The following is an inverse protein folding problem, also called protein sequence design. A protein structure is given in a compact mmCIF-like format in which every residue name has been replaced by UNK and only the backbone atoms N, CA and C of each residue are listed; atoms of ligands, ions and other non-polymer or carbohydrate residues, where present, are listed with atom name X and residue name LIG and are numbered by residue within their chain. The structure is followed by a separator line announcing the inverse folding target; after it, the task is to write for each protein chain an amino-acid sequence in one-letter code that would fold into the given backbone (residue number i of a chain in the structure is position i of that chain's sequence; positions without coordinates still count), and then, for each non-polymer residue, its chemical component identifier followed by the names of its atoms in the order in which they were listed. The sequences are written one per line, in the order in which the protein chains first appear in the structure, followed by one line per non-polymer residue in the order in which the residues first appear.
data_IF_239561371766
#
_entry.id   IF_239561371766
#
_cell.length_a   1.000
_cell.length_b   1.000
_cell.length_c   1.000
_cell.angle_alpha   90.00
_cell.angle_beta   90.00
_cell.angle_gamma   90.00
#
_symmetry.space_group_name_H-M   'P 1'
#
loop_
_entity.id
_entity.type
_entity.pdbx_description
1 polymer ?
#
# COMPACT_ATOMS: atom_id res chain seq x y z
N UNK A 1 17.10 -12.34 13.66
CA UNK A 1 15.98 -12.01 13.72
C UNK A 1 14.80 -12.77 12.54
N UNK A 2 13.85 -12.66 12.81
CA UNK A 2 12.83 -13.41 11.89
C UNK A 2 12.18 -12.71 11.05
N UNK A 3 13.01 -12.92 9.44
CA UNK A 3 12.30 -11.99 8.38
C UNK A 3 10.74 -12.42 8.03
N UNK A 4 10.11 -11.16 7.64
CA UNK A 4 8.75 -11.83 6.82
C UNK A 4 8.63 -13.17 5.43
N UNK A 5 7.80 -13.65 5.78
CA UNK A 5 7.29 -14.29 4.64
C UNK A 5 8.47 -15.61 5.00
N UNK A 6 8.98 -16.03 5.82
CA UNK A 6 9.80 -16.88 5.95
C UNK A 6 9.63 -17.83 6.96
N UNK A 7 9.84 -19.18 7.63
CA UNK A 7 9.78 -20.34 8.58
C UNK A 7 11.16 -19.81 9.63
N UNK A 8 11.23 -19.93 10.50
CA UNK A 8 12.59 -20.07 11.66
C UNK A 8 12.92 -21.77 11.22
N UNK A 9 11.99 -22.94 10.66
CA UNK A 9 12.75 -24.39 10.69
C UNK A 9 13.63 -24.11 9.33
N UNK A 10 13.39 -23.48 8.12
CA UNK A 10 14.02 -23.42 7.17
C UNK A 10 13.96 -21.99 6.77
N UNK A 11 14.77 -21.30 7.40
CA UNK A 11 15.44 -19.80 7.37
C UNK A 11 16.14 -19.97 5.73
N UNK A 12 15.85 -18.51 5.40
CA UNK A 12 15.99 -18.11 4.00
C UNK A 12 17.45 -17.59 4.57
N UNK A 13 18.57 -17.88 3.51
CA UNK A 13 20.16 -17.15 3.89
C UNK A 13 19.56 -15.78 3.56
N UNK A 14 20.31 -15.12 4.43
CA UNK A 14 20.21 -13.52 4.54
C UNK A 14 21.76 -12.84 4.27
N UNK A 15 21.52 -12.05 3.78
CA UNK A 15 23.04 -11.20 3.35
C UNK A 15 23.27 -10.11 4.08
N UNK A 16 24.18 -9.83 5.32
CA UNK A 16 24.15 -8.16 5.33
C UNK A 16 24.35 -7.24 4.80
N UNK A 17 24.05 -6.16 4.64
CA UNK A 17 24.18 -5.31 4.18
C UNK A 17 24.97 -4.20 4.92
N UNK A 18 26.05 -3.62 4.14
CA UNK A 18 27.18 -2.57 5.06
C UNK A 18 27.01 -1.39 4.32
N UNK A 19 26.57 -1.21 3.39
CA UNK A 19 26.62 0.00 2.46
C UNK A 19 25.77 -0.02 1.40
N UNK A 20 24.95 1.44 0.46
CA UNK A 20 24.27 0.89 -0.36
C UNK A 20 24.44 2.46 -1.27
N UNK A 21 24.67 2.42 -2.50
CA UNK A 21 24.09 3.66 -3.06
C UNK A 21 23.93 3.39 -4.68
N UNK A 22 23.14 4.29 -5.41
CA UNK A 22 22.31 3.89 -6.44
C UNK A 22 21.37 3.10 -6.44
N UNK A 23 21.96 2.26 -7.53
CA UNK A 23 20.71 0.54 -7.36
C UNK A 23 21.76 -0.53 -6.72
N UNK A 24 23.04 -0.19 -5.87
CA UNK A 24 23.75 -1.56 -5.81
C UNK A 24 23.25 -0.94 -4.26
N UNK A 25 23.55 -2.89 -3.99
CA UNK A 25 23.55 -2.83 -2.29
C UNK A 25 25.12 -3.82 -2.11
N UNK A 26 25.78 -2.83 -1.17
CA UNK A 26 27.34 -4.02 -0.63
C UNK A 26 26.98 -4.77 0.64
N UNK A 27 27.15 -5.67 0.03
CA UNK A 27 27.62 -7.11 1.37
C UNK A 27 28.60 -7.17 2.56
N UNK A 28 28.52 -7.67 3.15
CA UNK A 28 29.80 -7.84 3.78
C UNK A 28 30.66 -9.05 3.32
N UNK A 29 31.55 -8.93 3.34
CA UNK A 29 32.85 -9.09 2.66
C UNK A 29 33.25 -8.59 1.14
N UNK A 30 32.19 -7.28 0.75
CA UNK A 30 32.67 -6.44 -0.31
C UNK A 30 32.07 -6.51 -1.60
N UNK A 31 31.52 -7.87 -1.50
CA UNK A 31 30.31 -7.96 -2.83
C UNK A 31 29.80 -7.11 -3.19
N UNK A 32 29.35 -6.66 -4.50
CA UNK A 32 28.26 -5.46 -4.76
C UNK A 32 27.25 -6.34 -5.55
N UNK A 33 25.76 -6.17 -5.03
CA UNK A 33 24.86 -6.59 -5.78
C UNK A 33 23.66 -5.83 -6.51
N UNK A 34 23.23 -6.06 -7.89
CA UNK A 34 22.25 -4.91 -8.00
C UNK A 34 20.30 -4.93 -7.10
N UNK A 35 19.92 -4.40 -6.83
CA UNK A 35 18.85 -4.40 -5.75
C UNK A 35 17.93 -4.17 -7.04
N UNK A 36 17.58 -5.35 -7.96
CA UNK A 36 16.10 -4.74 -9.20
C UNK A 36 14.49 -4.86 -8.50
N UNK A 37 14.59 -5.27 -6.74
CA UNK A 37 13.44 -4.67 -6.50
C UNK A 37 13.09 -3.53 -5.74
N UNK A 38 13.93 -2.60 -5.78
CA UNK A 38 14.24 -1.09 -5.15
C UNK A 38 13.59 -1.46 -3.67
N UNK A 39 13.92 -2.62 -3.27
CA UNK A 39 13.70 -2.54 -1.33
C UNK A 39 11.72 -2.40 -1.26
N UNK A 40 11.46 -3.77 -2.41
CA UNK A 40 10.03 -3.43 -2.09
C UNK A 40 9.38 -1.66 -2.62
N UNK A 41 10.08 -1.24 -3.88
CA UNK A 41 9.20 -0.05 -4.54
C UNK A 41 9.63 1.06 -3.46
N UNK A 42 10.83 0.89 -2.35
CA UNK A 42 10.57 2.09 -1.44
C UNK A 42 11.76 3.00 -2.09
N UNK A 43 12.52 2.52 -2.64
CA UNK A 43 14.19 3.59 -3.00
C UNK A 43 14.04 3.67 -4.68
N UNK A 44 12.63 4.26 -5.07
CA UNK A 44 12.78 4.76 -6.82
C UNK A 44 13.41 5.75 -6.96
N UNK A 45 14.41 6.41 -6.14
CA UNK A 45 15.32 7.42 -6.59
C UNK A 45 17.00 6.82 -5.93
N UNK A 46 17.30 5.68 -5.95
CA UNK A 46 18.04 4.56 -5.55
C UNK A 46 18.29 5.22 -4.27
N UNK A 47 19.17 4.41 -3.44
CA UNK A 47 19.90 4.59 -2.29
C UNK A 47 20.96 5.57 -1.93
N UNK A 48 21.26 6.32 -0.94
CA UNK A 48 21.69 7.37 -0.71
C UNK A 48 21.44 8.36 -1.73
N UNK A 49 20.55 8.90 -1.70
CA UNK A 49 20.37 10.05 -2.65
C UNK A 49 20.33 11.56 -2.18
N UNK A 50 21.39 12.13 -2.63
CA UNK A 50 21.59 13.58 -2.08
C UNK A 50 20.85 14.36 -1.91
N UNK A 51 19.75 14.21 -2.38
CA UNK A 51 18.76 15.65 -2.52
C UNK A 51 17.87 15.02 -0.98
N UNK A 52 17.48 13.64 -0.79
CA UNK A 52 16.89 13.02 0.40
C UNK A 52 17.53 13.03 1.43
N UNK A 53 18.80 12.74 1.81
CA UNK A 53 19.66 12.56 2.48
C UNK A 53 19.91 13.79 2.91
N UNK A 54 19.68 15.15 2.54
CA UNK A 54 19.96 16.34 3.17
C UNK A 54 18.80 17.09 3.78
N UNK A 55 17.76 16.54 3.19
CA UNK A 55 16.29 16.51 3.40
C UNK A 55 16.13 16.30 4.61
N UNK A 56 16.48 14.98 4.91
CA UNK A 56 16.24 13.99 6.00
C UNK A 56 16.97 14.89 7.43
N UNK A 57 18.44 15.01 6.97
CA UNK A 57 19.07 15.68 8.07
C UNK A 57 18.89 17.04 8.23
N UNK A 58 18.23 17.90 7.23
CA UNK A 58 17.84 19.19 7.82
C UNK A 58 16.63 18.95 8.79
N UNK A 59 15.88 18.04 8.61
CA UNK A 59 14.46 18.13 9.06
C UNK A 59 14.98 17.20 10.42
N UNK A 60 15.62 16.30 10.70
CA UNK A 60 16.36 16.42 11.93
C UNK A 60 16.44 17.36 13.29
N UNK A 61 17.36 17.77 12.60
CA UNK A 61 18.03 18.64 13.11
C UNK A 61 16.92 19.48 13.70
N UNK A 62 15.71 20.40 13.14
CA UNK A 62 14.22 20.71 13.55
C UNK A 62 13.35 20.06 14.32
N UNK A 63 13.25 18.78 13.56
CA UNK A 63 12.07 18.54 14.51
C UNK A 63 12.05 17.04 13.83
N UNK A 64 12.51 15.59 14.80
CA UNK A 64 12.09 14.13 13.87
C UNK A 64 10.99 13.56 13.56
N UNK A 65 9.67 14.39 14.55
CA UNK A 65 8.29 13.51 15.05
C UNK A 65 8.01 14.80 15.72
N UNK A 66 6.07 15.12 14.89
CA UNK A 66 5.13 15.50 16.16
C UNK A 66 3.76 14.77 15.89
N UNK A 67 3.08 14.69 16.61
CA UNK A 67 1.74 13.99 17.04
C UNK A 67 1.10 14.76 15.78
N UNK A 68 -0.07 14.56 15.38
CA UNK A 68 -1.02 15.16 14.56
C UNK A 68 -2.56 15.33 15.32
N UNK A 69 -2.47 14.98 16.81
CA UNK A 69 -3.48 15.37 17.57
C UNK A 69 -3.12 16.91 18.12
N UNK A 70 -3.91 17.83 16.57
CA UNK A 70 -4.17 18.77 17.65
C UNK A 70 -2.79 19.89 16.91
N UNK A 71 -1.27 19.23 16.55
CA UNK A 71 -0.56 20.07 16.30
C UNK A 71 -0.05 19.42 15.07
N UNK A 72 0.93 20.10 13.97
CA UNK A 72 1.56 19.80 12.44
C UNK A 72 2.75 20.03 12.39
N UNK A 73 3.70 20.08 11.10
CA UNK A 73 4.28 20.33 10.91
C UNK A 73 4.89 20.81 8.94
N UNK A 74 5.60 21.37 8.94
CA UNK A 74 5.45 22.04 7.38
C UNK A 74 5.78 21.31 6.32
N UNK A 75 6.70 19.69 6.51
CA UNK A 75 6.67 19.12 5.50
C UNK A 75 5.44 18.47 5.26
N UNK A 76 4.78 18.11 6.29
CA UNK A 76 3.08 17.28 6.26
C UNK A 76 2.46 18.69 5.41
N UNK A 77 2.69 19.32 5.70
CA UNK A 77 1.17 20.69 5.10
C UNK A 77 2.09 20.92 3.56
N UNK A 78 3.44 20.70 3.03
CA UNK A 78 3.47 20.87 1.67
C UNK A 78 3.56 19.35 0.58
N UNK A 79 3.91 18.50 1.82
CA UNK A 79 3.24 16.75 0.91
C UNK A 79 1.71 17.21 0.45
N UNK A 80 0.52 17.51 1.28
CA UNK A 80 -0.34 17.16 1.54
C UNK A 80 -1.13 18.04 0.19
N UNK A 81 0.03 19.61 0.33
CA UNK A 81 -0.73 20.36 -0.82
C UNK A 81 -0.60 20.15 -2.26
N UNK A 82 0.87 19.15 -2.31
CA UNK A 82 1.06 18.63 -3.45
C UNK A 82 0.31 17.48 -3.77
N UNK A 83 0.50 16.76 -3.25
CA UNK A 83 -0.99 15.11 -3.49
C UNK A 83 -2.59 15.81 -3.65
N UNK A 84 -2.69 16.89 -3.36
CA UNK A 84 -4.42 17.73 -4.04
C UNK A 84 -4.17 18.16 -5.22
N UNK A 85 -3.00 18.64 -5.66
CA UNK A 85 -2.39 19.12 -7.04
C UNK A 85 -2.68 18.13 -8.26
N UNK A 86 -2.28 16.57 -7.17
CA UNK A 86 -2.32 15.13 -8.34
C UNK A 86 -3.41 14.66 -8.52
N UNK A 87 -4.42 14.70 -7.27
CA UNK A 87 -5.63 14.52 -7.02
C UNK A 87 -6.83 15.20 -7.99
N UNK A 88 -7.76 14.09 -8.40
CA UNK A 88 -8.83 14.83 -8.58
C UNK A 88 -9.71 15.54 -8.04
N UNK A 89 -10.07 17.22 -8.36
CA UNK A 89 -10.34 18.39 -8.08
C UNK A 89 -11.50 18.17 -6.62
N UNK A 90 -12.55 16.92 -6.73
CA UNK A 90 -13.54 16.95 -5.71
C UNK A 90 -13.16 16.04 -4.45
N UNK A 91 -11.52 15.90 -4.06
CA UNK A 91 -10.53 15.35 -3.24
C UNK A 91 -10.05 16.40 -2.61
N UNK A 92 -10.40 16.91 -1.53
CA UNK A 92 -10.02 18.34 -0.93
C UNK A 92 -9.24 17.98 0.50
N UNK A 93 -8.95 17.01 0.90
CA UNK A 93 -8.05 16.01 2.46
C UNK A 93 -7.62 15.22 2.27
N UNK A 94 -6.24 14.88 2.68
CA UNK A 94 -5.59 13.71 2.63
C UNK A 94 -5.50 13.08 4.45
N UNK A 95 -4.88 12.00 4.39
CA UNK A 95 -5.40 11.18 5.41
C UNK A 95 -4.05 10.72 5.66
N UNK A 96 -2.87 11.28 6.25
CA UNK A 96 -1.59 9.87 5.71
C UNK A 96 -1.54 8.95 6.65
N UNK A 97 -1.19 7.80 6.57
CA UNK A 97 -1.06 6.61 7.28
C UNK A 97 0.09 5.73 7.17
N UNK A 98 0.69 4.56 7.74
CA UNK A 98 1.66 4.05 8.40
C UNK A 98 2.06 3.26 6.90
N UNK A 99 1.35 2.55 6.16
CA UNK A 99 1.46 1.69 5.65
C UNK A 99 0.07 1.42 4.22
N UNK A 100 -0.02 0.97 3.21
CA UNK A 100 -1.01 0.40 2.54
C UNK A 100 -1.63 0.14 2.78
N UNK A 101 -1.67 -0.52 3.81
CA UNK A 101 -2.32 -1.61 4.47
C UNK A 101 -3.43 -1.10 5.66
N UNK A 102 -2.52 -0.49 5.98
CA UNK A 102 -3.22 0.91 6.99
C UNK A 102 -4.21 1.73 6.26
N UNK A 103 -3.94 2.43 5.25
CA UNK A 103 -4.65 3.01 4.54
C UNK A 103 -5.76 2.89 3.65
N UNK A 104 -5.77 0.75 3.61
CA UNK A 104 -6.99 0.57 3.07
C UNK A 104 -7.84 -0.01 4.50
N UNK A 105 -7.13 0.09 5.52
CA UNK A 105 -8.59 -0.23 6.57
C UNK A 105 -8.75 0.25 7.29
N UNK A 106 -8.01 2.13 6.98
CA UNK A 106 -8.69 3.21 7.36
C UNK A 106 -9.92 4.09 6.28
N UNK A 107 -9.56 3.22 4.93
CA UNK A 107 -10.84 3.99 4.02
C UNK A 107 -11.89 2.99 3.94
N UNK A 108 -11.84 1.62 4.43
CA UNK A 108 -12.85 0.50 4.78
C UNK A 108 -13.65 1.08 5.76
N UNK A 109 -12.94 1.50 6.63
CA UNK A 109 -13.59 2.39 7.88
C UNK A 109 -14.36 3.42 7.56
N UNK A 110 -13.90 4.29 7.05
CA UNK A 110 -14.95 5.78 6.74
C UNK A 110 -15.48 5.60 5.62
N UNK A 111 -15.63 4.32 4.93
CA UNK A 111 -16.59 4.05 4.13
C UNK A 111 -17.98 3.45 4.44
N UNK A 112 -17.78 2.21 5.87
CA UNK A 112 -18.30 2.07 6.71
C UNK A 112 -19.38 2.51 7.74
N UNK A 113 -18.52 4.13 7.95
CA UNK A 113 -19.30 5.12 8.96
C UNK A 113 -19.70 6.13 8.27
N UNK A 114 -19.65 6.38 7.15
CA UNK A 114 -20.03 7.62 6.18
C UNK A 114 -21.49 6.88 5.99
N UNK A 115 -22.03 5.63 5.48
CA UNK A 115 -23.38 4.89 5.14
C UNK A 115 -23.99 4.66 6.63
N UNK A 116 -23.15 4.26 7.47
CA UNK A 116 -23.83 4.17 8.76
C UNK A 116 -24.14 6.45 9.03
N UNK A 117 -23.66 6.68 9.13
CA UNK A 117 -23.96 8.44 9.46
C UNK A 117 -25.36 8.63 8.08
N UNK A 118 -25.48 8.24 7.29
CA UNK A 118 -26.50 8.23 6.38
C UNK A 118 -27.99 7.60 7.04
N UNK A 119 -27.89 6.96 7.86
CA UNK A 119 -28.79 5.69 8.22
C UNK A 119 -29.23 4.60 7.10
N UNK A 120 -28.10 4.37 6.77
CA UNK A 120 -27.97 2.89 5.46
C UNK A 120 -27.06 2.24 5.80
N UNK A 121 -26.50 1.64 6.68
CA UNK A 121 -25.65 0.71 7.24
C UNK A 121 -25.38 -0.49 6.26
N UNK A 122 -23.81 -0.40 6.13
CA UNK A 122 -23.82 -1.30 5.08
C UNK A 122 -22.52 -1.85 5.54
N UNK A 123 -22.55 -3.41 5.15
CA UNK A 123 -21.35 -4.31 5.63
C UNK A 123 -20.69 -5.20 4.72
N UNK A 124 -20.95 -4.89 3.91
CA UNK A 124 -19.80 -5.65 2.79
C UNK A 124 -19.63 -4.82 1.49
N UNK A 125 -18.16 -4.71 1.16
CA UNK A 125 -17.30 -4.42 -0.14
C UNK A 125 -17.45 -5.20 -1.46
N UNK A 126 -17.68 -4.40 -2.42
CA UNK A 126 -17.30 -4.69 -3.76
C UNK A 126 -15.86 -4.50 -4.30
N UNK A 127 -15.21 -5.41 -4.69
CA UNK A 127 -13.82 -5.39 -4.44
C UNK A 127 -13.58 -6.63 -5.71
N UNK A 128 -12.54 -6.53 -6.68
CA UNK A 128 -11.74 -7.23 -7.96
C UNK A 128 -10.99 -8.73 -7.55
N UNK A 129 -11.23 -9.23 -8.07
CA UNK A 129 -10.28 -10.92 -8.36
C UNK A 129 -9.02 -10.04 -8.43
N UNK A 130 -7.85 -11.02 -8.19
CA UNK A 130 -6.57 -10.23 -8.68
C UNK A 130 -6.25 -9.55 -8.03
N UNK A 131 -7.08 -8.61 -7.07
CA UNK A 131 -6.34 -7.70 -6.59
C UNK A 131 -5.37 -7.52 -4.92
N UNK A 132 -4.49 -7.27 -4.72
CA UNK A 132 -3.95 -7.30 -3.41
C UNK A 132 -4.20 -5.82 -2.83
N UNK A 133 -4.32 -5.52 -1.49
CA UNK A 133 -4.57 -4.67 -0.85
C UNK A 133 -4.26 -4.41 0.08
N UNK A 134 -3.14 -5.28 0.72
CA UNK A 134 -2.25 -5.31 1.87
C UNK A 134 -2.55 -6.65 2.77
N UNK A 135 -1.69 -6.89 3.85
CA UNK A 135 -1.72 -7.85 4.69
C UNK A 135 -2.51 -7.56 6.30
N UNK A 136 -2.99 -6.75 6.57
CA UNK A 136 -3.84 -6.71 7.33
C UNK A 136 -5.04 -7.27 7.47
N UNK A 137 -5.89 -8.12 8.47
CA UNK A 137 -6.83 -8.59 7.97
C UNK A 137 -8.49 -8.31 7.18
N UNK A 138 -8.42 -6.50 7.74
CA UNK A 138 -9.43 -5.99 6.57
C UNK A 138 -8.87 -6.02 5.41
N UNK A 139 -7.68 -5.98 5.41
CA UNK A 139 -7.21 -5.43 3.82
C UNK A 139 -7.04 -6.74 3.10
N UNK A 140 -6.35 -7.97 3.95
CA UNK A 140 -6.73 -9.00 3.52
C UNK A 140 -8.24 -9.69 2.79
N UNK A 141 -9.35 -9.44 3.56
CA UNK A 141 -10.75 -9.46 3.48
C UNK A 141 -11.61 -8.89 1.77
N UNK A 142 -10.21 -7.92 1.48
CA UNK A 142 -10.87 -7.41 0.42
C UNK A 142 -9.58 -7.50 -1.16
N UNK A 143 -8.69 -8.24 -0.29
CA UNK A 143 -7.83 -8.65 -1.44
C UNK A 143 -8.41 -9.92 -1.99
N UNK A 144 -7.68 -10.34 -3.02
CA UNK A 144 -8.47 -12.08 -3.62
C UNK A 144 -8.37 -12.99 -2.96
N UNK A 145 -9.30 -13.45 -3.25
CA UNK A 145 -9.40 -14.48 -1.67
C UNK A 145 -8.48 -16.10 -1.87
N UNK A 146 -8.49 -16.44 -3.64
CA UNK A 146 -8.32 -18.02 -4.16
C UNK A 146 -6.59 -17.46 -4.41
N UNK A 147 -6.13 -16.33 -5.17
CA UNK A 147 -4.93 -16.58 -5.66
C UNK A 147 -3.57 -15.41 -4.75
N UNK A 148 -3.84 -15.80 -3.83
CA UNK A 148 -3.01 -14.77 -2.24
C UNK A 148 -2.80 -15.86 -1.05
N UNK A 149 -1.76 -15.39 -0.63
CA UNK A 149 -1.40 -15.91 0.68
C UNK A 149 -2.34 -15.90 1.73
N UNK A 150 -3.47 -15.50 1.46
CA UNK A 150 -4.71 -15.25 2.34
C UNK A 150 -5.23 -16.22 2.72
N UNK A 151 -5.39 -17.34 1.82
CA UNK A 151 -6.16 -18.61 1.79
C UNK A 151 -6.12 -19.47 3.09
N UNK A 152 -4.99 -19.44 3.84
CA UNK A 152 -4.99 -19.46 5.06
C UNK A 152 -5.56 -19.00 6.23
N UNK A 153 -6.54 -17.99 5.92
CA UNK A 153 -7.47 -17.27 6.85
C UNK A 153 -9.10 -17.04 6.71
N UNK A 154 -8.99 -17.95 5.27
CA UNK A 154 -10.70 -18.40 5.14
C UNK A 154 -11.00 -19.06 6.49
N UNK A 155 -12.16 -18.68 6.65
CA UNK A 155 -13.54 -18.65 7.54
C UNK A 155 -13.04 -17.50 8.56
N UNK A 156 -12.29 -17.04 8.67
CA UNK A 156 -11.71 -15.82 10.10
C UNK A 156 -12.07 -14.60 9.73
N UNK A 157 -11.83 -14.09 7.89
CA UNK A 157 -12.15 -13.14 7.47
C UNK A 157 -13.39 -13.06 6.87
N UNK A 158 -13.98 -11.43 7.37
CA UNK A 158 -14.95 -10.79 6.64
C UNK A 158 -15.20 -12.16 4.73
N UNK A 159 -16.59 -12.22 4.67
CA UNK A 159 -16.52 -12.39 3.32
C UNK A 159 -17.46 -11.20 2.74
N UNK A 160 -17.07 -10.54 1.51
CA UNK A 160 -16.70 -10.04 0.47
C UNK A 160 -16.91 -10.01 -0.72
N UNK A 161 -17.74 -9.14 -1.59
CA UNK A 161 -17.89 -9.60 -3.19
C UNK A 161 -17.14 -8.93 -3.92
N UNK A 162 -16.62 -10.23 -4.79
CA UNK A 162 -16.07 -10.27 -6.13
C UNK A 162 -16.52 -9.74 -7.66
N UNK A 163 -15.87 -9.26 -8.20
CA UNK A 163 -16.26 -9.05 -9.22
C UNK A 163 -14.89 -8.96 -10.33
N UNK A 164 -14.66 -10.29 -11.15
CA UNK A 164 -14.22 -10.56 -12.19
C UNK A 164 -13.01 -8.98 -12.59
N UNK A 165 -11.40 -9.19 -12.76
CA UNK A 165 -10.73 -8.45 -13.07
C UNK A 165 -10.88 -8.16 -14.60
N UNK A 166 -10.66 -6.93 -14.98
CA UNK A 166 -10.53 -6.31 -16.52
C UNK A 166 -9.54 -7.64 -17.23
N UNK A 167 -10.17 -8.29 -18.45
CA UNK A 167 -8.82 -8.93 -19.00
C UNK A 167 -8.49 -8.00 -20.13
N UNK A 168 -9.33 -6.72 -20.20
CA UNK A 168 -7.89 -5.77 -21.60
C UNK A 168 -6.72 -5.59 -21.20
N UNK A 169 -6.03 -6.27 -21.68
CA UNK A 169 -3.84 -5.51 -21.63
C UNK A 169 -4.16 -4.42 -21.61
N UNK A 170 -3.23 -3.86 -20.94
CA UNK A 170 -2.39 -2.40 -20.76
C UNK A 170 -2.78 -1.68 -22.43
N UNK A 171 -2.00 -2.29 -23.38
CA UNK A 171 -1.62 -2.09 -24.96
C UNK A 171 -2.93 -2.40 -26.07
N UNK A 172 -4.05 -2.92 -24.94
CA UNK A 172 -5.30 -2.96 -26.21
C UNK A 172 -6.08 -2.46 -25.77
N UNK A 173 -7.09 -2.33 -26.65
CA UNK A 173 -8.24 -1.29 -27.00
C UNK A 173 -9.08 -2.02 -25.82
N UNK A 174 -9.89 -0.69 -25.42
CA UNK A 174 -10.55 -1.13 -24.09
C UNK A 174 -12.02 -1.99 -24.57
N UNK A 175 -12.35 -2.95 -23.78
CA UNK A 175 -13.42 -3.53 -24.14
C UNK A 175 -14.43 -3.36 -23.25
N UNK A 176 -15.94 -2.64 -23.00
CA UNK A 176 -16.97 -2.57 -22.35
C UNK A 176 -17.34 -3.39 -21.61
N UNK A 177 -17.03 -4.58 -22.00
CA UNK A 177 -17.74 -5.54 -21.52
C UNK A 177 -16.58 -6.08 -20.46
N UNK A 178 -15.39 -5.87 -20.10
CA UNK A 178 -14.55 -5.87 -19.12
C UNK A 178 -15.48 -5.43 -17.19
N UNK A 179 -16.53 -4.72 -17.64
CA UNK A 179 -16.89 -4.35 -16.55
C UNK A 179 -18.20 -4.65 -16.01
N UNK A 180 -18.65 -5.69 -17.35
CA UNK A 180 -20.01 -6.66 -17.37
C UNK A 180 -19.90 -6.97 -15.56
N UNK A 181 -18.79 -7.81 -15.27
CA UNK A 181 -18.88 -9.04 -14.45
C UNK A 181 -19.42 -7.68 -12.80
N UNK A 182 -18.67 -6.74 -13.05
CA UNK A 182 -18.32 -5.53 -11.64
C UNK A 182 -20.32 -4.72 -11.80
N UNK A 183 -20.70 -4.71 -13.13
CA UNK A 183 -21.93 -3.90 -13.40
C UNK A 183 -22.92 -5.24 -12.50
N UNK A 184 -22.76 -6.36 -12.82
CA UNK A 184 -23.96 -7.05 -12.17
C UNK A 184 -23.70 -7.58 -10.56
N UNK A 185 -22.29 -7.55 -10.32
CA UNK A 185 -22.47 -7.69 -8.97
C UNK A 185 -22.81 -6.29 -8.16
N UNK A 186 -22.65 -5.48 -8.63
CA UNK A 186 -22.98 -3.86 -8.43
C UNK A 186 -25.00 -4.12 -7.78
N UNK A 187 -24.98 -4.54 -9.10
CA UNK A 187 -26.84 -4.41 -9.32
C UNK A 187 -27.42 -5.51 -7.96
N UNK A 188 -26.60 -6.32 -7.67
CA UNK A 188 -27.28 -7.92 -6.99
C UNK A 188 -27.25 -7.34 -5.38
#
# INVERSE_FOLDING_TARGET
IWHPYTSTLTPLTCYPVTNADGVYLELEGGNRIIDGMSSWWSTIHGYNHPVLNEAAHSQIDKVSHVMFGGITHQPAIDLCKKLLKLAPDNLEHVFLADSGSVAVEVSLKMALQFWHAKGQPRSKFLTLRDGYHGDTFAAMSVTDPDNSMHSLYKGFLPEHIFADSPKTGFWDEWNPSDIDSFREKLSA
#
